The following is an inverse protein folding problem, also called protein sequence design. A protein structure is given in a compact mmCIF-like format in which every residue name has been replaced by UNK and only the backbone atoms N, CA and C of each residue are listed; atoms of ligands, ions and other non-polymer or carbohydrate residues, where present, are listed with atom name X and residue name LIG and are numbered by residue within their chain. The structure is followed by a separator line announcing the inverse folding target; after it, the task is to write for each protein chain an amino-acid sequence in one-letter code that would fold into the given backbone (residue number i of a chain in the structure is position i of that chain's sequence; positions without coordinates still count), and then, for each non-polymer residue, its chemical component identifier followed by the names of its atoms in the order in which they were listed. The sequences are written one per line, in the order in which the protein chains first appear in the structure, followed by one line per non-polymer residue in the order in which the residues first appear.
data_IF_531259853934
#
_entry.id   IF_531259853934
#
_cell.length_a   1.000
_cell.length_b   1.000
_cell.length_c   1.000
_cell.angle_alpha   90.00
_cell.angle_beta   90.00
_cell.angle_gamma   90.00
#
_symmetry.space_group_name_H-M   'P 1'
#
loop_
_entity.id
_entity.type
_entity.pdbx_description
1 polymer ?
#
# COMPACT_ATOMS: atom_id res chain seq x y z
N UNK A 1 19.05 6.16 -24.19
CA UNK A 1 18.18 4.66 -23.67
C UNK A 1 17.85 5.07 -22.65
N UNK A 2 18.50 5.45 -21.57
CA UNK A 2 18.46 5.61 -20.08
C UNK A 2 17.48 7.03 -19.73
N UNK A 3 17.76 8.13 -20.40
CA UNK A 3 17.10 9.19 -20.87
C UNK A 3 15.77 8.99 -21.47
N UNK A 4 15.39 8.24 -22.10
CA UNK A 4 14.18 7.96 -22.46
C UNK A 4 13.16 7.11 -21.56
N UNK A 5 14.17 6.18 -21.16
CA UNK A 5 13.67 5.37 -19.83
C UNK A 5 13.01 6.23 -18.95
N UNK A 6 14.18 7.27 -18.45
CA UNK A 6 14.01 8.34 -17.37
C UNK A 6 11.97 8.94 -17.78
N UNK A 7 12.42 9.64 -18.84
CA UNK A 7 11.01 10.50 -19.29
C UNK A 7 10.09 9.78 -19.47
N UNK A 8 9.91 8.37 -20.33
CA UNK A 8 9.00 7.76 -20.09
C UNK A 8 8.20 7.18 -18.65
N UNK A 9 9.06 7.22 -17.75
CA UNK A 9 9.09 6.90 -16.18
C UNK A 9 8.29 7.93 -15.76
N UNK A 10 8.82 8.90 -15.72
CA UNK A 10 8.62 10.22 -15.17
C UNK A 10 6.72 10.09 -16.02
N UNK A 11 6.81 10.22 -17.35
CA UNK A 11 5.02 10.64 -17.88
C UNK A 11 4.21 9.55 -17.31
N UNK A 12 4.52 8.51 -17.28
CA UNK A 12 3.77 7.05 -16.88
C UNK A 12 3.43 7.54 -15.37
N UNK A 13 4.20 7.90 -14.42
CA UNK A 13 3.92 8.26 -12.74
C UNK A 13 2.99 9.37 -13.02
N UNK A 14 3.69 10.67 -13.87
CA UNK A 14 2.58 11.87 -13.64
C UNK A 14 1.42 11.74 -13.89
N UNK A 15 1.14 10.51 -15.40
CA UNK A 15 -0.50 10.60 -15.76
C UNK A 15 -0.87 9.92 -14.42
N UNK A 16 -0.44 8.53 -14.36
CA UNK A 16 -0.80 7.96 -13.12
C UNK A 16 -1.65 8.50 -11.98
N UNK A 17 -0.50 9.30 -11.37
CA UNK A 17 -0.77 10.24 -9.97
C UNK A 17 -2.10 10.98 -10.60
N UNK A 18 -2.06 11.80 -11.37
CA UNK A 18 -2.68 12.60 -11.79
C UNK A 18 -4.28 12.22 -11.82
N UNK A 19 -4.30 10.79 -12.66
CA UNK A 19 -5.63 10.30 -12.67
C UNK A 19 -6.34 9.73 -11.24
N UNK A 20 -4.72 9.39 -10.34
CA UNK A 20 -5.49 8.61 -9.30
C UNK A 20 -6.28 9.76 -8.06
N UNK A 21 -5.21 10.79 -8.48
CA UNK A 21 -5.75 12.18 -7.64
C UNK A 21 -7.27 12.65 -8.18
N UNK A 22 -7.18 12.80 -9.24
CA UNK A 22 -9.19 13.05 -9.75
C UNK A 22 -10.08 11.97 -9.38
N UNK A 23 -9.44 10.78 -9.87
CA UNK A 23 -10.70 9.77 -8.98
C UNK A 23 -10.94 9.02 -8.23
N UNK A 24 -10.30 9.41 -7.19
CA UNK A 24 -10.26 9.36 -5.28
C UNK A 24 -10.89 10.59 -5.13
N UNK A 25 -10.39 11.72 -5.48
CA UNK A 25 -11.18 13.24 -4.86
C UNK A 25 -12.57 13.26 -5.58
N UNK A 26 -13.35 12.72 -6.99
CA UNK A 26 -14.15 12.07 -8.07
C UNK A 26 -15.33 11.04 -6.63
N UNK A 27 -14.55 10.83 -6.48
CA UNK A 27 -15.76 9.27 -5.75
C UNK A 27 -15.87 9.94 -4.33
N UNK A 28 -15.12 10.64 -3.34
CA UNK A 28 -15.14 10.93 -2.32
C UNK A 28 -16.29 12.07 -2.38
N UNK A 29 -16.19 13.15 -3.58
CA UNK A 29 -17.04 14.46 -3.77
C UNK A 29 -18.59 13.94 -3.86
N UNK A 30 -18.85 12.61 -4.62
CA UNK A 30 -20.11 12.36 -4.98
C UNK A 30 -20.64 11.83 -3.34
N UNK A 31 -19.78 11.83 -2.49
CA UNK A 31 -20.40 10.96 -1.43
C UNK A 31 -20.70 12.05 0.31
N UNK A 32 -21.29 13.30 -0.57
CA UNK A 32 -21.33 14.40 0.75
C UNK A 32 -22.71 14.01 1.28
N UNK A 33 -22.23 14.19 2.24
CA UNK A 33 -22.71 13.66 3.79
C UNK A 33 -22.68 12.63 4.23
N UNK A 34 -22.12 11.67 3.54
CA UNK A 34 -21.70 10.04 3.63
C UNK A 34 -21.09 10.14 5.04
N UNK A 35 -21.49 9.18 6.22
CA UNK A 35 -20.58 9.08 7.47
C UNK A 35 -19.16 8.38 7.42
N UNK A 36 -18.22 9.07 8.30
CA UNK A 36 -16.88 8.73 8.00
C UNK A 36 -16.51 6.98 7.69
N UNK A 37 -17.17 6.49 8.35
CA UNK A 37 -17.16 4.67 7.89
C UNK A 37 -17.30 4.81 6.32
N UNK A 38 -18.87 5.33 6.17
CA UNK A 38 -18.98 5.23 4.46
C UNK A 38 -17.78 5.17 3.39
N UNK A 39 -17.05 6.48 3.79
CA UNK A 39 -15.84 7.17 3.01
C UNK A 39 -14.83 6.67 3.48
N UNK A 40 -14.42 6.04 4.63
CA UNK A 40 -13.33 5.10 5.13
C UNK A 40 -13.56 3.87 3.62
N UNK A 41 -14.80 3.45 3.62
CA UNK A 41 -14.69 1.99 3.41
C UNK A 41 -14.74 2.40 1.36
N UNK A 42 -15.03 3.44 0.99
CA UNK A 42 -14.47 3.81 -0.68
C UNK A 42 -13.60 3.43 -0.30
N UNK A 43 -12.29 4.40 0.25
CA UNK A 43 -11.03 4.52 0.33
C UNK A 43 -10.40 2.97 0.20
N UNK A 44 -11.21 2.18 1.26
CA UNK A 44 -10.35 0.62 1.16
C UNK A 44 -10.80 -0.20 -0.17
N UNK A 45 -11.88 0.29 -0.65
CA UNK A 45 -12.49 -0.60 -1.57
C UNK A 45 -11.57 -0.04 -2.97
N UNK A 46 -10.98 1.92 -2.94
CA UNK A 46 -10.18 1.46 -3.97
C UNK A 46 -9.03 1.18 -4.03
N UNK A 47 -8.27 0.86 -2.83
CA UNK A 47 -7.11 0.42 -2.81
C UNK A 47 -6.97 -0.98 -3.13
N UNK A 48 -8.09 -1.96 -2.55
CA UNK A 48 -8.76 -3.17 -2.95
C UNK A 48 -8.75 -3.42 -4.20
N UNK A 49 -8.59 -2.57 -4.93
CA UNK A 49 -9.02 -2.85 -6.74
C UNK A 49 -7.99 -3.66 -7.44
N UNK A 50 -6.62 -2.56 -6.67
CA UNK A 50 -5.12 -2.88 -7.46
C UNK A 50 -5.25 -4.32 -7.19
N UNK A 51 -4.82 -4.51 -5.67
CA UNK A 51 -4.69 -6.18 -5.75
C UNK A 51 -5.56 -7.18 -6.27
N UNK A 52 -6.87 -6.76 -6.79
CA UNK A 52 -8.39 -7.56 -7.23
C UNK A 52 -8.00 -7.48 -8.77
N UNK A 53 -7.09 -6.31 -9.73
CA UNK A 53 -7.07 -6.69 -10.70
C UNK A 53 -5.35 -7.10 -11.50
N UNK A 54 -4.67 -7.23 -10.08
CA UNK A 54 -3.67 -7.25 -10.67
C UNK A 54 -2.93 -9.15 -10.47
N UNK A 55 -3.86 -9.66 -9.16
CA UNK A 55 -3.69 -10.87 -9.14
C UNK A 55 -4.42 -11.79 -10.21
N UNK A 56 -5.51 -11.65 -10.90
CA UNK A 56 -5.61 -12.36 -12.09
C UNK A 56 -4.99 -11.74 -13.05
N UNK A 57 -4.56 -10.78 -13.13
CA UNK A 57 -3.48 -10.16 -14.49
C UNK A 57 -2.06 -11.45 -14.30
N UNK A 58 -1.46 -11.27 -13.14
CA UNK A 58 0.02 -12.50 -12.60
C UNK A 58 -0.48 -13.38 -13.43
N UNK A 59 -1.53 -14.07 -12.66
CA UNK A 59 -2.29 -15.23 -12.86
C UNK A 59 -2.41 -15.58 -13.93
N UNK A 60 -2.88 -15.01 -14.99
CA UNK A 60 -2.89 -14.62 -16.82
C UNK A 60 -1.77 -15.02 -17.27
N UNK A 61 -0.82 -14.09 -16.99
CA UNK A 61 0.30 -13.97 -17.74
C UNK A 61 1.07 -15.68 -16.94
N UNK A 62 1.28 -16.30 -15.74
CA UNK A 62 1.91 -17.50 -15.87
C UNK A 62 0.77 -18.44 -16.57
N UNK A 63 0.00 -17.92 -17.32
CA UNK A 63 -1.17 -19.14 -17.78
C UNK A 63 -1.29 -18.97 -19.38
N UNK A 64 -0.97 -17.89 -20.04
CA UNK A 64 -1.14 -17.10 -21.62
C UNK A 64 0.20 -15.88 -21.31
N UNK A 65 0.64 -16.19 -22.57
CA UNK A 65 1.48 -15.16 -22.70
C UNK A 65 1.15 -14.09 -23.29
N UNK A 66 0.18 -13.72 -23.67
CA UNK A 66 -0.09 -12.15 -24.17
C UNK A 66 -1.29 -11.83 -24.22
N UNK A 67 -1.85 -10.87 -22.59
CA UNK A 67 -2.69 -10.11 -22.73
C UNK A 67 -2.33 -8.93 -22.90
N UNK A 68 -2.73 -8.00 -23.55
CA UNK A 68 -2.21 -6.52 -23.83
C UNK A 68 -3.13 -5.67 -24.73
N UNK A 69 -3.88 -6.57 -25.19
CA UNK A 69 -5.07 -5.28 -26.11
C UNK A 69 -6.37 -4.97 -25.55
N UNK A 70 -7.02 -5.71 -24.75
CA UNK A 70 -8.51 -5.79 -24.23
C UNK A 70 -8.54 -4.61 -23.17
N UNK A 71 -7.74 -4.22 -22.85
CA UNK A 71 -7.95 -2.73 -21.44
C UNK A 71 -8.51 -1.40 -22.17
N UNK A 72 -7.76 -0.85 -23.15
CA UNK A 72 -8.22 0.22 -23.82
C UNK A 72 -9.73 0.22 -24.00
N UNK A 73 -10.12 -0.86 -25.06
CA UNK A 73 -11.43 -0.64 -25.20
C UNK A 73 -12.70 -1.06 -24.06
N UNK A 74 -12.03 -1.48 -23.39
CA UNK A 74 -13.32 -1.55 -21.95
C UNK A 74 -12.90 -0.51 -21.28
N UNK A 75 -12.18 0.32 -21.24
CA UNK A 75 -12.07 1.58 -20.10
C UNK A 75 -12.77 2.37 -21.56
N UNK A 76 -12.55 2.70 -22.36
CA UNK A 76 -13.44 3.68 -24.10
C UNK A 76 -14.86 3.48 -23.55
N UNK A 77 -15.65 1.74 -23.53
CA UNK A 77 -16.78 1.37 -23.59
C UNK A 77 -17.49 1.97 -21.86
N UNK A 78 -16.73 1.57 -21.10
CA UNK A 78 -17.12 2.05 -19.63
C UNK A 78 -17.51 3.29 -19.22
N UNK A 79 -16.52 4.16 -20.36
CA UNK A 79 -16.31 5.90 -20.20
C UNK A 79 -18.37 6.32 -20.78
N UNK A 80 -18.31 5.39 -21.95
CA UNK A 80 -19.51 5.77 -23.32
C UNK A 80 -20.89 5.49 -22.32
N UNK A 81 -21.10 4.25 -21.31
CA UNK A 81 -22.06 4.06 -20.18
C UNK A 81 -22.19 5.07 -19.46
N UNK A 82 -21.41 5.38 -18.80
CA UNK A 82 -21.33 5.58 -17.05
C UNK A 82 -21.23 7.53 -17.60
N UNK A 83 -21.40 8.19 -18.52
CA UNK A 83 -21.05 9.80 -18.92
C UNK A 83 -22.27 10.28 -18.16
N UNK A 84 -23.67 9.80 -18.80
CA UNK A 84 -24.76 10.65 -17.78
C UNK A 84 -25.02 10.72 -16.74
N UNK A 85 -25.07 9.57 -15.85
CA UNK A 85 -24.59 8.94 -14.31
C UNK A 85 -24.18 10.02 -13.56
N UNK A 86 -22.87 10.12 -14.07
CA UNK A 86 -21.22 11.30 -13.24
C UNK A 86 -22.12 12.95 -13.51
N UNK A 87 -22.59 13.00 -12.32
CA UNK A 87 -22.14 14.89 -11.96
C UNK A 87 -21.26 15.20 -12.17
N UNK A 88 -21.25 16.18 -12.93
CA UNK A 88 -19.98 17.04 -13.39
C UNK A 88 -20.25 18.53 -12.32
N UNK A 89 -20.12 18.63 -10.72
CA UNK A 89 -19.89 19.74 -9.86
C UNK A 89 -18.44 20.22 -10.26
N UNK A 90 -17.64 20.64 -11.28
CA UNK A 90 -16.78 21.34 -11.09
C UNK A 90 -16.40 22.86 -9.92
N UNK A 91 -16.60 22.45 -8.58
CA UNK A 91 -16.46 23.54 -7.67
C UNK A 91 -14.98 23.68 -7.54
N UNK A 92 -13.97 23.58 -8.57
CA UNK A 92 -12.37 23.68 -8.08
C UNK A 92 -11.83 25.28 -8.52
N UNK A 93 -11.45 26.02 -7.28
CA UNK A 93 -11.03 27.05 -7.19
C UNK A 93 -9.66 26.64 -7.19
N UNK A 94 -8.49 26.87 -8.19
CA UNK A 94 -6.85 26.53 -8.14
C UNK A 94 -6.36 26.64 -6.84
N UNK A 95 -6.03 25.32 -6.25
CA UNK A 95 -5.16 24.99 -4.80
C UNK A 95 -3.98 25.59 -5.01
N UNK A 96 -3.40 24.83 -6.40
CA UNK A 96 -1.92 25.42 -6.43
C UNK A 96 -1.46 27.26 -6.69
N UNK A 97 -2.46 27.47 -7.19
CA UNK A 97 -2.21 29.13 -7.37
C UNK A 97 -2.58 29.57 -5.78
N UNK A 98 -3.27 29.23 -5.01
CA UNK A 98 -3.96 29.65 -3.80
C UNK A 98 -2.45 29.79 -2.82
N UNK A 99 -1.70 27.81 -2.77
CA UNK A 99 -0.67 28.09 -1.91
C UNK A 99 0.51 29.04 -2.72
N UNK A 100 0.67 28.84 -3.86
CA UNK A 100 1.64 30.01 -4.20
C UNK A 100 1.57 31.41 -4.07
N UNK A 101 0.21 31.91 -4.02
CA UNK A 101 0.04 33.15 -3.62
C UNK A 101 0.82 33.47 -1.90
N UNK A 102 -0.10 32.71 -0.73
CA UNK A 102 -0.42 32.93 0.42
C UNK A 102 1.61 32.54 0.62
N UNK A 103 2.67 31.52 0.12
CA UNK A 103 4.29 31.62 0.09
C UNK A 103 4.31 33.09 -0.30
N UNK A 104 4.49 33.27 -1.45
CA UNK A 104 4.84 34.50 -2.50
C UNK A 104 4.44 35.81 -1.50
N UNK A 105 3.35 35.95 -0.72
CA UNK A 105 3.15 36.82 0.41
C UNK A 105 3.83 37.06 1.61
N UNK A 106 3.50 35.72 2.40
CA UNK A 106 4.79 35.54 3.69
C UNK A 106 6.18 35.28 3.20
N UNK A 107 6.85 35.50 1.94
CA UNK A 107 7.75 35.85 1.34
C UNK A 107 8.33 37.20 1.47
N UNK A 108 7.62 37.90 0.99
CA UNK A 108 7.57 39.60 0.83
C UNK A 108 7.37 40.11 2.04
N UNK A 109 6.69 39.76 3.02
CA UNK A 109 6.42 40.56 4.28
C UNK A 109 6.91 39.71 5.43
N UNK A 110 7.67 40.55 5.70
CA UNK A 110 8.33 40.08 6.98
C UNK A 110 7.67 40.38 8.28
N UNK A 111 7.21 41.29 8.39
CA UNK A 111 6.42 42.36 9.29
C UNK A 111 4.72 42.45 9.04
N UNK A 112 3.91 42.06 9.77
CA UNK A 112 2.39 43.09 9.67
C UNK A 112 2.13 44.36 8.79
N UNK A 113 1.42 44.47 7.77
CA UNK A 113 1.38 45.58 7.08
C UNK A 113 0.48 46.72 7.90
N UNK A 114 -0.74 45.86 8.32
CA UNK A 114 -2.21 46.45 9.56
C UNK A 114 -2.14 45.43 10.31
N UNK A 115 -1.70 46.21 11.38
CA UNK A 115 -2.35 45.09 13.00
C UNK A 115 -3.20 45.50 13.62
N UNK A 116 -4.28 44.98 13.16
CA UNK A 116 -5.64 45.08 14.12
C UNK A 116 -5.38 45.25 15.64
N UNK A 117 -6.34 46.35 16.00
CA UNK A 117 -6.11 46.74 17.59
C UNK A 117 -6.26 46.05 18.75
N UNK A 118 -7.65 44.59 17.91
CA UNK A 118 -8.02 43.35 18.81
C UNK A 118 -6.92 42.38 18.92
N UNK A 119 -5.62 42.76 18.25
CA UNK A 119 -4.64 41.33 18.02
C UNK A 119 -3.56 42.20 18.74
N UNK A 120 -3.82 43.46 19.73
CA UNK A 120 -2.46 43.57 20.53
C UNK A 120 -2.14 42.86 22.00
N UNK A 121 -3.18 42.27 22.38
CA UNK A 121 -3.34 41.22 23.74
C UNK A 121 -2.76 39.94 23.18
N UNK A 122 -2.41 39.51 21.96
CA UNK A 122 -1.87 38.16 21.98
C UNK A 122 -0.49 38.34 21.90
N UNK A 123 0.19 37.02 23.30
CA UNK A 123 1.42 36.81 23.30
C UNK A 123 2.19 36.00 22.55
N UNK A 124 1.67 35.57 21.92
CA UNK A 124 2.12 34.60 20.81
C UNK A 124 2.59 35.52 18.99
N UNK A 125 3.97 35.44 18.84
CA UNK A 125 4.21 36.08 18.27
C UNK A 125 3.56 35.34 16.73
N UNK A 126 2.96 35.63 16.13
CA UNK A 126 2.54 35.17 14.46
C UNK A 126 3.61 34.54 13.38
N UNK A 127 3.41 33.50 13.22
CA UNK A 127 3.93 32.77 12.19
C UNK A 127 4.05 33.40 10.50
N UNK A 128 5.17 33.60 10.40
CA UNK A 128 4.90 34.65 8.77
C UNK A 128 4.08 33.97 8.04
N UNK A 129 3.34 32.87 7.90
CA UNK A 129 2.21 32.34 7.16
C UNK A 129 1.04 33.39 7.94
N UNK A 130 0.95 33.35 8.53
CA UNK A 130 -0.40 33.91 9.67
C UNK A 130 0.19 35.57 9.46
N UNK A 131 0.68 36.24 8.73
CA UNK A 131 0.48 37.28 8.51
C UNK A 131 -0.11 37.55 7.30
N UNK A 132 -0.05 36.61 6.38
CA UNK A 132 -1.03 36.85 4.93
C UNK A 132 -2.64 36.47 5.38
N UNK A 133 -2.91 36.34 6.88
CA UNK A 133 -4.45 36.43 7.46
C UNK A 133 -4.45 37.83 7.49
N UNK A 134 -5.97 37.99 7.00
CA UNK A 134 -6.94 39.27 7.19
C UNK A 134 -6.84 39.69 8.42
N UNK A 135 -6.99 39.10 9.24
CA UNK A 135 -6.86 39.54 10.87
C UNK A 135 -5.86 40.24 11.65
N UNK A 136 -4.79 40.28 10.15
CA UNK A 136 -3.07 40.58 10.21
C UNK A 136 -2.94 42.04 9.32
N UNK A 137 -3.79 41.68 8.31
CA UNK A 137 -4.32 42.87 7.36
C UNK A 137 -3.30 42.44 5.78
N UNK A 138 -3.62 41.01 5.89
CA UNK A 138 -3.09 40.54 5.00
C UNK A 138 -4.43 39.56 4.03
N UNK A 139 -3.99 39.97 2.56
CA UNK A 139 -5.45 39.53 1.77
C UNK A 139 -5.70 38.22 1.41
N UNK A 140 -5.67 37.28 2.70
CA UNK A 140 -6.42 35.75 2.71
C UNK A 140 -6.95 35.45 4.06
N UNK A 141 -8.06 34.64 3.82
CA UNK A 141 -8.85 34.36 4.91
C UNK A 141 -7.94 33.34 6.02
N UNK A 142 -8.28 33.21 7.41
CA UNK A 142 -7.93 32.56 8.00
C UNK A 142 -7.90 31.05 7.88
N UNK A 143 -8.85 30.42 7.19
CA UNK A 143 -9.16 29.46 6.87
C UNK A 143 -8.13 28.35 5.66
N UNK A 144 -8.12 29.86 4.57
CA UNK A 144 -6.73 29.88 3.20
C UNK A 144 -5.42 29.68 4.06
N UNK A 145 -5.16 30.21 5.05
CA UNK A 145 -3.64 30.18 5.24
C UNK A 145 -3.72 28.76 6.64
N UNK A 146 -4.69 28.65 7.15
CA UNK A 146 -4.70 27.11 7.90
C UNK A 146 -4.73 25.82 6.90
N UNK A 147 -5.12 26.34 6.07
CA UNK A 147 -4.97 25.05 4.97
C UNK A 147 -3.44 25.10 4.50
N UNK A 148 -2.99 25.65 3.98
CA UNK A 148 -1.83 26.02 3.71
C UNK A 148 -0.61 25.39 4.44
N UNK A 149 -0.99 26.36 5.61
CA UNK A 149 0.20 25.46 7.10
C UNK A 149 -0.68 23.81 7.47
N UNK A 150 -1.54 23.44 7.01
CA UNK A 150 -2.13 21.96 6.84
C UNK A 150 -1.25 21.13 6.11
N UNK A 151 -1.17 21.32 4.28
CA UNK A 151 -0.28 20.77 3.66
C UNK A 151 0.86 20.87 4.26
N UNK A 152 1.98 21.97 4.67
CA UNK A 152 3.19 21.55 5.00
C UNK A 152 3.38 21.18 6.33
N UNK A 153 2.41 20.64 6.87
CA UNK A 153 2.36 19.86 8.46
C UNK A 153 2.29 18.64 7.87
N UNK A 154 1.61 17.98 6.78
CA UNK A 154 1.74 16.59 6.32
C UNK A 154 2.50 16.41 5.46
N UNK A 155 3.13 17.43 4.55
CA UNK A 155 4.08 16.72 3.50
C UNK A 155 5.70 16.19 3.96
N UNK A 156 6.27 16.92 5.53
CA UNK A 156 6.99 15.44 6.22
C UNK A 156 6.85 13.93 6.38
N UNK A 157 5.61 13.68 6.56
CA UNK A 157 5.22 12.32 6.57
C UNK A 157 5.27 11.93 5.43
N UNK A 158 4.91 12.49 4.11
CA UNK A 158 5.19 11.59 3.03
C UNK A 158 6.34 10.74 2.59
N UNK A 159 7.40 11.31 3.34
CA UNK A 159 8.59 10.45 3.53
C UNK A 159 8.69 8.69 3.98
N UNK A 160 7.59 8.71 4.75
CA UNK A 160 7.21 7.36 5.23
C UNK A 160 6.85 6.34 4.70
N UNK A 161 5.47 7.22 3.42
CA UNK A 161 5.07 6.08 2.31
C UNK A 161 5.93 5.31 1.83
N UNK A 162 7.25 6.50 1.20
CA UNK A 162 8.02 5.91 0.32
C UNK A 162 8.98 4.53 0.88
N UNK A 163 8.86 4.19 2.19
CA UNK A 163 9.41 2.93 2.62
C UNK A 163 8.91 1.48 2.65
N UNK A 164 7.88 1.14 2.13
CA UNK A 164 7.02 0.09 1.30
C UNK A 164 7.81 -0.15 -0.02
N UNK A 165 7.96 0.88 -0.98
CA UNK A 165 8.56 0.26 -1.99
C UNK A 165 10.19 0.51 -2.40
N UNK A 166 10.67 0.81 -1.02
CA UNK A 166 12.49 0.75 -0.47
C UNK A 166 12.10 -0.80 -0.54
N UNK A 167 11.17 -1.50 0.31
CA UNK A 167 11.47 -2.58 1.20
C UNK A 167 11.27 -3.76 0.25
N UNK A 168 10.58 -3.28 -0.80
CA UNK A 168 9.77 -3.81 -2.31
C UNK A 168 10.94 -4.32 -3.37
N UNK A 169 11.20 -5.42 -3.90
CA UNK A 169 11.85 -5.46 -4.98
C UNK A 169 11.30 -5.94 -6.42
N UNK A 170 11.15 -4.99 -7.26
CA UNK A 170 10.64 -4.98 -8.63
C UNK A 170 11.14 -6.43 -9.64
N UNK A 171 10.41 -6.90 -9.67
CA UNK A 171 10.54 -7.89 -10.90
C UNK A 171 9.92 -7.15 -11.99
N UNK A 172 10.46 -7.17 -13.24
CA UNK A 172 9.93 -7.35 -14.14
C UNK A 172 10.09 -8.31 -15.34
N UNK A 173 9.08 -8.63 -15.69
CA UNK A 173 8.86 -10.18 -16.42
C UNK A 173 9.28 -11.49 -15.80
N UNK A 174 8.26 -12.52 -15.79
CA UNK A 174 8.36 -14.35 -16.30
C UNK A 174 9.19 -14.42 -17.12
N UNK A 175 10.28 -15.18 -17.77
CA UNK A 175 10.69 -15.33 -18.58
C UNK A 175 10.49 -16.71 -19.05
N UNK A 176 10.13 -16.72 -20.34
CA UNK A 176 9.47 -17.86 -21.24
C UNK A 176 9.68 -19.50 -20.74
N UNK A 177 10.82 -19.99 -19.26
CA UNK A 177 11.23 -20.77 -18.98
C UNK A 177 10.47 -21.29 -17.83
N UNK A 178 9.85 -20.49 -17.03
CA UNK A 178 9.36 -21.42 -15.64
C UNK A 178 8.17 -22.02 -15.88
N UNK A 179 8.19 -23.08 -14.63
CA UNK A 179 7.01 -23.68 -14.44
C UNK A 179 6.43 -23.41 -13.71
N UNK A 180 5.07 -23.63 -13.93
CA UNK A 180 3.78 -23.32 -13.18
C UNK A 180 4.20 -22.81 -11.83
N UNK A 181 5.27 -23.76 -10.93
CA UNK A 181 5.23 -23.60 -9.41
C UNK A 181 6.65 -22.54 -9.35
N UNK A 182 7.03 -22.84 -10.44
CA UNK A 182 8.25 -21.41 -10.56
C UNK A 182 7.72 -20.00 -10.71
N UNK A 183 6.73 -19.70 -11.53
CA UNK A 183 5.78 -18.87 -11.81
C UNK A 183 5.45 -17.93 -10.76
N UNK A 184 4.89 -18.93 -9.68
CA UNK A 184 3.69 -18.36 -8.75
C UNK A 184 4.54 -18.04 -7.79
N UNK A 185 5.96 -18.53 -7.53
CA UNK A 185 6.68 -18.54 -6.32
C UNK A 185 7.43 -17.34 -6.60
N UNK A 186 7.51 -17.04 -8.12
CA UNK A 186 8.54 -15.61 -8.39
C UNK A 186 7.43 -14.76 -8.92
N UNK A 187 6.19 -15.09 -8.93
CA UNK A 187 5.41 -13.69 -9.43
C UNK A 187 4.60 -13.65 -7.67
N UNK A 188 4.41 -12.10 -7.56
CA UNK A 188 3.73 -11.56 -6.69
C UNK A 188 2.21 -12.25 -6.18
N UNK A 189 1.63 -13.15 -6.51
CA UNK A 189 0.31 -13.53 -6.74
C UNK A 189 0.42 -14.18 -5.12
N UNK A 190 0.66 -14.81 -4.20
CA UNK A 190 0.29 -14.59 -2.98
C UNK A 190 0.12 -13.74 -2.50
N UNK A 191 1.28 -12.50 -2.44
CA UNK A 191 0.93 -11.13 -1.84
C UNK A 191 0.07 -10.22 -2.47
N UNK A 192 -0.77 -10.40 -3.64
CA UNK A 192 -1.86 -9.79 -3.25
C UNK A 192 -3.25 -10.77 -3.18
N UNK A 193 -3.12 -12.40 -3.27
CA UNK A 193 -4.37 -12.78 -2.72
C UNK A 193 -3.68 -12.58 -0.77
N UNK A 194 -3.00 -12.54 -0.19
CA UNK A 194 -2.77 -12.61 0.85
C UNK A 194 -3.33 -11.08 1.36
N UNK A 195 -3.24 -9.75 0.69
CA UNK A 195 -3.60 -8.82 0.76
C UNK A 195 -5.21 -8.86 0.30
N UNK A 196 -5.72 -9.08 -0.44
CA UNK A 196 -7.33 -9.08 -0.30
C UNK A 196 -8.01 -9.63 0.33
N UNK A 197 -7.38 -11.15 1.14
CA UNK A 197 -8.50 -11.65 2.60
C UNK A 197 -7.79 -10.76 3.48
N UNK A 198 -6.62 -10.02 3.65
CA UNK A 198 -6.55 -9.02 4.99
C UNK A 198 -7.03 -7.85 5.07
N UNK A 199 -7.17 -6.95 3.79
CA UNK A 199 -7.80 -5.84 3.86
C UNK A 199 -9.56 -5.97 4.16
N UNK A 200 -10.05 -7.60 3.62
CA UNK A 200 -11.37 -7.58 4.14
C UNK A 200 -11.64 -8.05 5.52
N UNK A 201 -10.64 -9.17 6.16
CA UNK A 201 -10.69 -9.26 7.24
C UNK A 201 -9.88 -8.47 9.01
N UNK A 202 -9.19 -7.45 8.23
CA UNK A 202 -8.21 -7.04 9.69
C UNK A 202 -8.69 -5.00 9.21
N UNK A 203 -9.25 -4.87 8.89
CA UNK A 203 -9.35 -2.87 8.74
C UNK A 203 -10.05 -2.49 9.65
N UNK A 204 -10.76 -3.42 10.79
CA UNK A 204 -11.27 -2.46 11.90
C UNK A 204 -10.12 -2.51 13.21
N UNK A 205 -9.40 -3.53 13.32
CA UNK A 205 -8.78 -3.44 14.52
C UNK A 205 -7.64 -2.57 15.56
N UNK A 206 -7.55 -1.57 14.84
CA UNK A 206 -6.15 -0.30 15.66
C UNK A 206 -6.91 0.84 15.36
N UNK A 207 -6.71 1.73 16.24
CA UNK A 207 -7.54 2.83 16.76
C UNK A 207 -6.76 3.83 15.87
N UNK A 208 -5.30 4.42 16.07
CA UNK A 208 -4.75 5.67 15.27
C UNK A 208 -4.16 5.23 14.40
N UNK A 209 -4.43 5.73 13.28
CA UNK A 209 -3.73 6.01 12.10
C UNK A 209 -1.93 6.35 11.55
N UNK A 210 -1.55 7.13 12.34
CA UNK A 210 -0.34 7.19 12.52
C UNK A 210 0.49 6.28 13.48
N UNK A 211 -0.42 5.43 14.35
CA UNK A 211 0.76 4.20 14.83
C UNK A 211 0.70 2.89 13.93
N UNK A 212 -0.47 2.82 13.28
CA UNK A 212 -0.68 1.75 11.75
C UNK A 212 0.33 2.02 11.33
N UNK A 213 0.40 3.25 10.82
CA UNK A 213 1.75 3.32 9.49
C UNK A 213 2.99 3.24 10.14
N UNK A 214 3.24 3.53 11.38
CA UNK A 214 4.40 3.05 11.77
C UNK A 214 4.85 2.04 12.15
N UNK A 215 3.74 0.61 12.93
CA UNK A 215 3.62 -0.88 12.90
C UNK A 215 4.15 -0.62 11.33
N UNK A 216 3.15 -0.56 10.38
CA UNK A 216 3.47 -1.20 8.59
C UNK A 216 5.00 -0.61 8.44
N UNK A 217 6.05 0.83 8.54
CA UNK A 217 7.39 0.72 8.20
C UNK A 217 8.16 0.37 8.90
N UNK A 218 7.69 -0.29 10.15
CA UNK A 218 8.82 -1.93 11.33
C UNK A 218 8.21 -3.25 10.19
N UNK A 219 6.92 -3.27 10.27
CA UNK A 219 7.07 -4.58 9.16
C UNK A 219 8.10 -4.28 8.24
N UNK A 220 8.10 -3.27 7.22
CA UNK A 220 8.70 -3.19 6.13
C UNK A 220 10.06 -3.20 6.42
N UNK A 221 10.59 -3.04 7.61
CA UNK A 221 12.04 -2.75 8.14
C UNK A 221 12.50 -4.42 8.46
N UNK A 222 11.64 -5.23 8.96
CA UNK A 222 11.55 -6.73 9.09
C UNK A 222 11.96 -7.56 7.70
N UNK A 223 10.96 -7.19 7.10
CA UNK A 223 11.02 -7.86 5.58
C UNK A 223 12.64 -7.31 4.87
N UNK A 224 13.13 -6.23 5.39
CA UNK A 224 14.48 -5.84 4.82
C UNK A 224 15.42 -6.62 5.47
N UNK A 225 15.28 -6.96 6.81
CA UNK A 225 16.52 -7.30 7.29
C UNK A 225 16.14 -8.95 7.19
N UNK A 226 15.05 -9.38 6.66
CA UNK A 226 14.88 -10.70 6.51
C UNK A 226 15.39 -11.49 5.46
N UNK A 227 15.53 -10.25 4.06
CA UNK A 227 16.41 -10.62 3.00
C UNK A 227 17.97 -10.58 3.38
N UNK A 228 17.92 -9.52 4.12
CA UNK A 228 19.24 -9.71 4.95
C UNK A 228 19.73 -10.96 5.54
N UNK A 229 19.01 -11.11 6.07
CA UNK A 229 19.92 -12.45 6.74
C UNK A 229 19.65 -13.91 6.06
N UNK A 230 18.57 -13.88 4.52
CA UNK A 230 19.02 -14.72 3.79
C UNK A 230 19.61 -14.99 3.12
N UNK A 231 20.73 -14.07 2.12
CA UNK A 231 21.68 -13.54 1.41
C UNK A 231 22.85 -13.41 2.70
N UNK A 232 22.77 -13.33 3.86
CA UNK A 232 24.12 -13.78 5.06
C UNK A 232 23.98 -15.12 4.71
N UNK A 233 22.73 -15.90 5.15
CA UNK A 233 23.26 -17.46 5.21
C UNK A 233 23.30 -18.26 3.91
N UNK A 234 22.40 -17.48 3.32
CA UNK A 234 22.60 -18.36 1.71
C UNK A 234 24.09 -18.01 0.92
N UNK A 235 25.14 -17.37 1.77
CA UNK A 235 26.28 -17.27 1.39
C UNK A 235 27.30 -18.37 1.94
N UNK A 236 26.81 -19.70 1.69
CA UNK A 236 28.19 -20.64 1.79
C UNK A 236 28.59 -20.79 0.09
N UNK A 237 30.19 -20.93 0.78
CA UNK A 237 30.91 -21.59 -0.25
C UNK A 237 30.14 -22.33 -1.27
N UNK A 238 30.43 -22.42 -2.66
CA UNK A 238 30.17 -23.64 -3.31
C UNK A 238 30.10 -25.45 -2.75
N UNK A 239 30.42 -25.53 -1.81
CA UNK A 239 30.82 -26.82 -1.50
C UNK A 239 30.41 -27.34 -0.36
N UNK A 240 29.53 -26.64 0.60
CA UNK A 240 28.57 -27.35 2.12
C UNK A 240 27.06 -27.39 1.64
N UNK A 241 26.48 -28.12 1.08
CA UNK A 241 24.83 -27.85 1.23
C UNK A 241 24.39 -29.17 1.99
N UNK A 242 24.37 -29.73 2.63
CA UNK A 242 24.32 -31.21 3.32
C UNK A 242 24.47 -30.66 5.33
N UNK A 243 25.38 -29.78 5.63
CA UNK A 243 25.11 -29.88 7.07
C UNK A 243 24.27 -28.99 7.76
N UNK A 244 24.03 -28.41 7.40
CA UNK A 244 23.36 -27.05 7.85
C UNK A 244 22.13 -26.65 8.38
N UNK A 245 20.96 -27.37 7.78
CA UNK A 245 19.80 -27.62 8.12
C UNK A 245 19.57 -28.09 9.34
N UNK A 246 19.93 -29.32 9.94
CA UNK A 246 20.28 -30.33 11.05
C UNK A 246 20.90 -29.30 12.49
N UNK A 247 21.73 -28.67 12.16
CA UNK A 247 22.31 -27.84 13.16
C UNK A 247 21.28 -26.94 13.77
N UNK A 248 20.68 -26.67 12.99
CA UNK A 248 19.78 -25.02 13.30
C UNK A 248 18.26 -25.55 14.22
N UNK A 249 18.03 -27.03 13.89
CA UNK A 249 16.88 -27.72 14.76
C UNK A 249 17.32 -28.59 16.26
N UNK A 250 18.93 -28.49 15.79
CA UNK A 250 19.60 -29.07 17.24
C UNK A 250 19.85 -28.10 18.32
N UNK A 251 20.13 -26.98 17.57
CA UNK A 251 20.89 -25.44 18.39
C UNK A 251 19.42 -25.09 19.16
N UNK A 252 18.08 -25.00 18.73
CA UNK A 252 16.97 -24.46 19.71
C UNK A 252 16.30 -25.24 20.52
N UNK A 253 16.90 -26.37 20.78
CA UNK A 253 16.47 -27.85 21.24
C UNK A 253 16.83 -27.53 22.99
N UNK A 254 16.37 -27.80 24.33
CA UNK A 254 17.02 -27.99 25.27
C UNK A 254 17.65 -29.32 25.20
N UNK A 255 18.61 -29.26 25.74
CA UNK A 255 19.76 -30.39 25.81
C UNK A 255 19.27 -31.82 26.09
N UNK A 256 18.29 -31.77 26.74
CA UNK A 256 17.30 -32.87 26.98
C UNK A 256 16.66 -33.71 26.23
N UNK A 257 16.13 -32.82 25.38
CA UNK A 257 15.09 -33.40 24.35
C UNK A 257 15.54 -33.50 22.67
N UNK A 258 16.66 -33.00 22.19
CA UNK A 258 17.75 -33.06 21.16
C UNK A 258 17.15 -33.95 20.57
N UNK A 259 17.46 -35.54 20.83
CA UNK A 259 17.60 -36.95 20.25
C UNK A 259 15.72 -36.75 19.91
N UNK A 260 14.99 -36.38 20.91
CA UNK A 260 13.60 -36.69 20.99
C UNK A 260 12.95 -36.09 19.10
N UNK A 261 13.55 -35.15 19.17
CA UNK A 261 13.15 -33.99 18.37
C UNK A 261 13.84 -34.57 16.99
N UNK A 262 14.90 -34.67 17.18
CA UNK A 262 15.74 -35.56 15.67
C UNK A 262 15.25 -36.74 15.42
N UNK A 263 14.83 -37.55 16.71
CA UNK A 263 14.34 -38.65 16.01
C UNK A 263 12.49 -38.31 15.42
N UNK A 264 11.99 -37.70 16.03
CA UNK A 264 10.82 -37.19 15.56
C UNK A 264 10.69 -36.55 14.18
N UNK A 265 11.39 -35.75 13.67
CA UNK A 265 11.77 -35.21 12.24
C UNK A 265 11.69 -36.25 11.35
N UNK A 266 12.93 -37.46 11.45
CA UNK A 266 13.01 -38.51 10.94
C UNK A 266 12.13 -39.01 10.62
N UNK A 267 11.39 -39.46 11.64
CA UNK A 267 10.02 -40.16 11.70
C UNK A 267 8.86 -39.82 11.23
N UNK A 268 8.97 -38.21 11.14
CA UNK A 268 7.79 -37.27 10.48
C UNK A 268 7.85 -37.55 8.57
N UNK A 269 9.37 -37.44 8.81
CA UNK A 269 9.81 -37.30 7.32
C UNK A 269 9.88 -38.25 6.44
N UNK A 270 9.95 -40.06 6.97
CA UNK A 270 10.00 -40.82 6.56
C UNK A 270 8.76 -41.57 6.67
N UNK A 271 7.96 -40.92 7.44
CA UNK A 271 6.55 -41.41 7.41
C UNK A 271 5.60 -40.63 6.10
N UNK A 272 5.68 -39.92 5.85
CA UNK A 272 5.18 -39.17 5.17
C UNK A 272 5.97 -38.81 3.78
N UNK A 273 7.05 -39.41 3.72
CA UNK A 273 7.42 -39.94 2.18
C UNK A 273 6.85 -41.32 1.98
N UNK A 274 6.77 -42.06 2.77
CA UNK A 274 6.41 -43.22 2.57
C UNK A 274 4.81 -43.58 2.11
N UNK A 275 3.93 -42.34 2.80
CA UNK A 275 2.53 -42.41 2.52
C UNK A 275 2.44 -41.56 1.41
N UNK A 276 3.24 -40.81 1.18
CA UNK A 276 3.02 -40.07 -0.22
C UNK A 276 3.84 -41.21 -1.41
N UNK A 277 4.93 -41.66 -1.09
CA UNK A 277 4.64 -42.97 -2.25
C UNK A 277 4.13 -44.28 -2.41
N UNK A 278 3.01 -44.54 -1.26
CA UNK A 278 2.30 -45.35 -1.32
C UNK A 278 0.82 -44.51 -2.03
N UNK A 279 0.83 -44.11 -2.18
CA UNK A 279 -0.77 -43.27 -2.77
C UNK A 279 0.29 -43.13 -4.60
N UNK A 280 1.52 -42.63 -4.65
CA UNK A 280 1.80 -42.46 -5.88
C UNK A 280 2.04 -43.91 -6.83
N UNK A 281 2.54 -44.90 -6.14
CA UNK A 281 2.03 -46.37 -6.18
C UNK A 281 0.99 -46.88 -7.08
N UNK A 282 -0.14 -46.17 -6.38
CA UNK A 282 -1.60 -46.73 -7.34
C UNK A 282 -1.90 -45.64 -8.41
N UNK A 283 -1.25 -45.05 -8.99
CA UNK A 283 -1.42 -44.30 -10.26
C UNK A 283 -0.83 -44.87 -11.33
N UNK A 284 0.19 -45.80 -11.16
CA UNK A 284 0.99 -46.10 -12.68
C UNK A 284 1.15 -47.29 -12.59
N UNK A 285 0.26 -47.87 -12.83
CA UNK A 285 0.54 -49.54 -13.23
C UNK A 285 1.26 -49.99 -14.05
N UNK A 286 2.59 -50.13 -13.96
CA UNK A 286 3.36 -51.20 -14.50
C UNK A 286 4.04 -52.52 -14.46
N UNK A 287 2.80 -52.98 -15.78
CA UNK A 287 3.08 -54.92 -15.63
C UNK A 287 4.29 -54.75 -16.46
N UNK A 288 5.20 -54.58 -15.46
CA UNK A 288 6.36 -56.09 -15.91
C UNK A 288 7.53 -56.16 -14.90
N UNK A 289 7.50 -57.46 -14.51
CA UNK A 289 8.20 -58.35 -13.18
C UNK A 289 9.66 -58.24 -14.11
N UNK A 290 10.35 -57.71 -13.42
CA UNK A 290 12.08 -58.15 -13.17
C UNK A 290 12.80 -57.13 -14.09
N UNK A 291 13.72 -56.39 -12.88
CA UNK A 291 14.90 -55.45 -13.61
C UNK A 291 14.84 -54.37 -13.24
N UNK A 292 14.35 -53.49 -12.83
CA UNK A 292 14.35 -52.22 -12.46
C UNK A 292 14.53 -51.62 -11.50
N UNK A 293 16.40 -52.55 -10.42
CA UNK A 293 16.90 -52.40 -9.91
C UNK A 293 18.03 -51.95 -9.98
N UNK A 294 18.33 -50.65 -10.43
CA UNK A 294 18.88 -49.68 -10.48
C UNK A 294 19.09 -48.80 -9.45
N UNK A 295 20.03 -49.18 -8.75
CA UNK A 295 20.37 -48.00 -7.62
C UNK A 295 20.16 -46.44 -7.93
N UNK A 296 20.16 -46.09 -9.09
CA UNK A 296 19.98 -44.85 -9.92
C UNK A 296 18.85 -44.53 -10.17
N UNK A 297 17.81 -45.24 -10.13
CA UNK A 297 16.08 -45.08 -9.36
C UNK A 297 15.45 -44.57 -8.47
N UNK A 298 16.52 -45.41 -7.31
CA UNK A 298 16.15 -44.54 -6.24
C UNK A 298 17.23 -43.46 -5.36
N UNK A 299 18.66 -43.47 -6.09
CA UNK A 299 19.22 -42.24 -6.13
C UNK A 299 18.34 -40.97 -6.75
N UNK A 300 17.66 -41.20 -8.00
CA UNK A 300 17.07 -40.20 -8.71
C UNK A 300 15.95 -39.89 -7.47
N UNK A 301 15.43 -40.66 -7.23
CA UNK A 301 13.98 -40.79 -5.97
C UNK A 301 14.38 -39.76 -5.11
N UNK A 302 16.00 -40.18 -4.37
CA UNK A 302 15.99 -39.33 -3.30
C UNK A 302 16.53 -38.27 -3.55
N UNK A 303 17.22 -37.79 -4.44
CA UNK A 303 17.87 -36.64 -5.02
C UNK A 303 16.17 -35.79 -5.51
N UNK A 304 15.55 -36.39 -5.84
CA UNK A 304 14.38 -35.41 -6.38
C UNK A 304 13.68 -34.99 -5.09
N UNK A 305 13.41 -35.83 -4.22
CA UNK A 305 12.82 -35.75 -2.64
C UNK A 305 13.99 -34.75 -2.03
N UNK A 306 14.91 -34.80 -2.17
CA UNK A 306 15.70 -33.82 -1.27
C UNK A 306 15.79 -32.23 -2.11
N UNK A 307 15.46 -32.24 -3.41
CA UNK A 307 15.84 -31.41 -3.97
C UNK A 307 14.38 -30.67 -3.98
N UNK A 308 12.97 -31.34 -3.65
CA UNK A 308 12.03 -31.05 -3.16
C UNK A 308 11.62 -30.23 -2.30
N UNK A 309 12.11 -31.23 -1.06
CA UNK A 309 12.73 -30.62 0.58
C UNK A 309 13.35 -29.81 0.61
N UNK A 310 14.66 -29.14 -0.08
CA UNK A 310 15.12 -28.26 -0.25
C UNK A 310 14.56 -26.94 -1.05
N UNK A 311 13.57 -27.05 -2.02
CA UNK A 311 12.64 -26.42 -2.75
C UNK A 311 11.84 -25.49 -1.80
N UNK A 312 10.95 -26.76 -0.80
CA UNK A 312 9.92 -26.65 -0.27
C UNK A 312 10.33 -25.74 1.12
N UNK A 313 11.92 -25.79 1.46
CA UNK A 313 12.36 -25.05 2.96
C UNK A 313 12.50 -23.67 2.11
N UNK A 314 13.23 -23.46 1.20
CA UNK A 314 13.34 -22.26 0.28
C UNK A 314 12.00 -21.26 0.26
N UNK A 315 10.78 -22.15 -0.50
CA UNK A 315 9.84 -21.71 -0.67
C UNK A 315 8.91 -21.30 0.84
N UNK A 316 9.26 -22.31 1.86
CA UNK A 316 8.90 -21.73 3.02
C UNK A 316 9.49 -21.01 3.77
N UNK A 317 10.73 -20.76 3.22
CA UNK A 317 11.37 -19.22 4.03
C UNK A 317 10.68 -17.89 2.71
N UNK A 318 10.47 -18.26 1.75
CA UNK A 318 9.86 -17.08 0.73
C UNK A 318 8.84 -16.79 0.86
N UNK A 319 7.62 -17.50 1.52
CA UNK A 319 6.04 -17.58 1.22
C UNK A 319 6.16 -16.70 2.77
N UNK A 320 6.98 -16.98 3.76
CA UNK A 320 6.92 -15.67 5.10
C UNK A 320 7.09 -14.89 4.87
N UNK A 321 8.10 -14.31 3.82
CA UNK A 321 8.22 -12.39 3.87
C UNK A 321 7.30 -12.05 2.86
N UNK A 322 7.09 -12.78 2.08
CA UNK A 322 5.32 -12.49 0.91
C UNK A 322 4.05 -11.95 1.95
N UNK A 323 3.99 -12.77 2.89
CA UNK A 323 2.81 -12.78 3.90
C UNK A 323 3.65 -11.21 4.66
N UNK A 324 4.29 -11.03 5.30
CA UNK A 324 5.17 -9.75 6.30
C UNK A 324 4.80 -8.86 5.30
N UNK A 325 5.02 -8.99 3.94
CA UNK A 325 5.12 -7.69 3.14
C UNK A 325 3.47 -7.40 2.84
N UNK A 326 2.42 -8.03 2.79
CA UNK A 326 1.18 -8.32 2.52
C UNK A 326 0.48 -7.37 4.04
N UNK A 327 1.10 -8.05 5.00
CA UNK A 327 0.79 -7.28 5.91
C UNK A 327 1.09 -6.07 6.30
N UNK A 328 2.46 -5.18 5.77
CA UNK A 328 3.02 -4.00 5.52
C UNK A 328 1.97 -3.36 4.83
N UNK A 329 1.54 -3.67 3.30
CA UNK A 329 0.67 -2.70 2.62
C UNK A 329 -0.25 -2.38 3.24
N UNK A 330 -1.05 -3.54 3.55
CA UNK A 330 -2.60 -2.97 4.44
C UNK A 330 -2.27 -1.92 6.02
N UNK A 331 -1.18 -2.16 6.50
CA UNK A 331 -1.18 -0.59 7.28
C UNK A 331 -0.45 0.20 6.86
N UNK A 332 -0.34 0.43 5.85
CA UNK A 332 0.55 1.27 5.18
C UNK A 332 -0.82 2.17 3.90
N UNK A 333 -0.74 1.53 3.27
CA UNK A 333 -1.08 2.01 2.19
C UNK A 333 -2.58 2.46 1.93
N UNK A 334 -3.37 1.97 2.51
CA UNK A 334 -4.71 2.13 2.54
C UNK A 334 -5.21 2.96 3.97
N UNK A 335 -4.28 3.37 5.06
CA UNK A 335 -4.10 4.15 5.96
C UNK A 335 -3.86 5.22 5.51
N UNK A 336 -2.69 5.58 4.87
CA UNK A 336 -1.67 6.69 4.35
C UNK A 336 -2.76 7.28 3.75
N UNK A 337 -3.78 6.82 2.69
CA UNK A 337 -4.56 7.54 1.94
C UNK A 337 -5.97 8.18 2.67
N UNK A 338 -6.30 7.41 3.62
CA UNK A 338 -6.79 7.52 4.56
C UNK A 338 -6.89 9.14 5.43
N UNK A 339 -5.57 8.61 6.29
CA UNK A 339 -4.59 9.62 6.38
C UNK A 339 -4.57 10.89 5.90
N UNK A 340 -4.29 11.27 4.64
CA UNK A 340 -4.33 11.76 3.47
C UNK A 340 -5.36 12.65 3.36
N UNK A 341 -6.61 11.77 3.22
CA UNK A 341 -7.84 12.58 2.84
C UNK A 341 -8.56 13.10 4.16
N UNK A 342 -8.06 12.11 5.38
CA UNK A 342 -8.47 13.01 6.38
C UNK A 342 -8.52 13.98 7.01
N UNK A 343 -7.32 14.47 7.00
CA UNK A 343 -6.19 15.58 7.10
C UNK A 343 -5.76 16.61 6.33
N UNK A 344 -6.65 16.37 4.62
CA UNK A 344 -6.44 17.25 3.67
C UNK A 344 -7.78 18.43 3.83
N UNK A 345 -7.15 19.68 3.53
CA UNK A 345 -8.50 20.53 2.92
C UNK A 345 -9.24 20.19 2.27
N UNK A 346 -10.45 20.42 2.09
CA UNK A 346 -11.57 20.02 1.08
C UNK A 346 -10.80 20.61 -0.29
N UNK A 347 -10.93 21.64 -0.11
CA UNK A 347 -10.23 22.76 -1.79
C UNK A 347 -8.79 22.06 -2.35
N UNK A 348 -8.15 21.63 -1.48
CA UNK A 348 -6.65 21.35 -1.45
C UNK A 348 -6.49 19.42 -2.01
N UNK A 349 -7.26 18.71 -0.97
CA UNK A 349 -7.73 16.98 -1.46
C UNK A 349 -6.55 16.36 -2.03
N UNK A 350 -7.29 16.32 -3.69
CA UNK A 350 -6.74 16.40 -5.04
C UNK A 350 -5.21 16.44 -4.86
N UNK A 351 -4.69 17.58 -4.59
CA UNK A 351 -3.01 17.85 -5.04
C UNK A 351 -2.56 16.52 -3.89
N UNK A 352 -3.13 16.70 -2.41
CA UNK A 352 -2.86 15.74 -1.38
C UNK A 352 -2.57 14.46 -1.99
N UNK A 353 -3.54 13.74 -2.71
CA UNK A 353 -3.96 12.43 -3.43
C UNK A 353 -2.91 12.40 -4.34
N UNK A 354 -2.76 13.16 -5.46
CA UNK A 354 -1.37 13.75 -5.68
C UNK A 354 -0.28 13.35 -5.60
N UNK A 355 -0.33 14.04 -4.55
CA UNK A 355 1.53 13.97 -4.05
C UNK A 355 1.86 13.08 -3.28
N UNK A 356 0.83 12.49 -2.44
CA UNK A 356 0.76 10.99 -1.98
C UNK A 356 1.26 9.38 -2.34
N UNK A 357 0.48 9.97 -4.35
CA UNK A 357 1.16 8.84 -4.86
C UNK A 357 2.38 8.82 -5.40
N UNK A 358 2.72 10.50 -5.83
CA UNK A 358 4.03 10.57 -6.07
C UNK A 358 5.20 10.28 -4.92
N UNK A 359 4.92 10.42 -3.47
CA UNK A 359 5.46 10.21 -2.88
C UNK A 359 5.57 8.74 -2.91
N UNK A 360 4.80 7.93 -3.06
CA UNK A 360 4.99 6.67 -2.47
C UNK A 360 4.95 6.03 -4.01
N UNK A 361 4.53 5.46 -4.55
CA UNK A 361 5.01 5.44 -5.99
C UNK A 361 5.78 6.10 -6.92
N UNK A 362 5.93 6.97 -7.09
CA UNK A 362 6.89 7.88 -8.03
C UNK A 362 8.07 7.86 -7.85
N UNK A 363 8.47 8.83 -6.14
CA UNK A 363 9.76 8.86 -5.87
C UNK A 363 10.28 7.12 -5.55
N UNK A 364 9.33 6.85 -4.58
CA UNK A 364 9.95 5.15 -3.75
C UNK A 364 10.63 4.53 -5.18
N UNK A 365 9.63 4.08 -5.85
CA UNK A 365 10.43 2.81 -7.00
C UNK A 365 12.24 3.87 -7.69
N UNK A 366 11.70 4.83 -7.73
CA UNK A 366 12.72 5.67 -7.88
C UNK A 366 14.02 5.55 -7.73
N UNK A 367 13.99 5.88 -6.28
CA UNK A 367 15.03 5.55 -5.50
C UNK A 367 15.27 4.24 -5.02
N UNK A 368 14.31 3.44 -5.26
CA UNK A 368 14.44 1.81 -5.17
C UNK A 368 15.39 1.54 -6.36
N UNK A 369 15.21 1.87 -7.49
CA UNK A 369 16.24 1.47 -8.94
C UNK A 369 17.54 2.78 -8.98
N UNK A 370 17.09 3.51 -8.48
CA UNK A 370 18.62 4.32 -8.43
C UNK A 370 19.40 3.76 -7.27
N UNK A 371 18.95 2.88 -6.42
CA UNK A 371 19.93 2.23 -5.36
C UNK A 371 20.23 0.97 -5.72
N UNK A 372 19.95 0.56 -6.89
CA UNK A 372 20.89 -0.74 -7.35
C UNK A 372 22.30 -0.49 -8.11
N UNK A 373 22.59 1.00 -9.25
CA UNK A 373 23.56 1.19 -9.94
C UNK A 373 24.48 0.99 -8.91
N UNK A 374 24.74 1.59 -7.73
CA UNK A 374 26.14 1.70 -7.16
C UNK A 374 26.56 0.19 -6.82
N UNK A 375 25.76 -1.00 -6.74
CA UNK A 375 26.58 -2.02 -6.72
C UNK A 375 26.02 -3.21 -7.73
N UNK A 376 26.46 -2.36 -8.82
CA UNK A 376 26.13 -3.00 -10.55
C UNK A 376 25.42 -4.37 -10.45
N UNK A 377 24.23 -4.08 -9.71
CA UNK A 377 23.11 -5.45 -9.98
C UNK A 377 22.38 -4.68 -11.22
N UNK A 378 23.15 -5.61 -12.25
CA UNK A 378 22.76 -5.88 -13.69
C UNK A 378 21.38 -6.12 -14.27
N UNK A 379 21.30 -7.43 -13.24
CA UNK A 379 20.52 -8.92 -13.07
C UNK A 379 18.97 -8.21 -13.55
N UNK A 380 18.32 -8.19 -14.54
CA UNK A 380 16.80 -8.52 -14.64
C UNK A 380 16.31 -8.91 -13.37
N UNK A 381 16.83 -9.38 -12.27
CA UNK A 381 16.64 -10.30 -11.35
C UNK A 381 16.95 -10.39 -9.67
N UNK A 382 16.89 -10.72 -9.06
CA UNK A 382 17.18 -10.54 -7.31
C UNK A 382 18.79 -10.27 -7.71
N UNK A 383 18.87 -8.80 -7.07
CA UNK A 383 20.11 -8.48 -6.80
C UNK A 383 20.79 -8.89 -5.93
N UNK A 384 21.65 -10.14 -5.99
CA UNK A 384 22.55 -10.92 -4.72
C UNK A 384 23.55 -10.24 -3.73
N UNK A 385 24.19 -8.91 -4.15
CA UNK A 385 24.30 -8.04 -3.62
C UNK A 385 24.26 -7.94 -1.48
N UNK A 386 24.83 -8.64 -1.12
CA UNK A 386 24.40 -8.69 0.44
C UNK A 386 24.75 -6.94 0.95
N UNK A 387 25.86 -5.82 0.64
CA UNK A 387 25.68 -4.47 0.94
C UNK A 387 24.34 -4.14 0.20
N UNK A 388 23.74 -4.09 -1.14
CA UNK A 388 22.72 -3.52 -1.42
C UNK A 388 21.67 -3.81 -0.52
N UNK A 389 21.21 -5.25 0.01
CA UNK A 389 20.15 -5.48 0.84
C UNK A 389 20.92 -4.84 2.54
N UNK A 390 21.69 -4.70 2.73
CA UNK A 390 22.45 -4.04 4.08
C UNK A 390 21.78 -2.51 3.70
N UNK A 391 21.61 -1.38 2.67
CA UNK A 391 21.91 -0.55 2.19
C UNK A 391 19.94 0.13 2.28
N UNK A 392 19.50 -0.81 1.75
CA UNK A 392 18.23 -0.80 1.91
C UNK A 392 17.30 -0.81 3.41
N UNK A 393 18.39 -1.76 4.19
CA UNK A 393 17.74 -2.01 5.76
C UNK A 393 18.54 -0.81 6.07
N UNK A 394 19.44 -0.29 6.34
CA UNK A 394 19.62 1.31 6.99
C UNK A 394 18.29 2.09 6.40
N UNK A 395 18.90 2.55 4.94
CA UNK A 395 17.46 3.78 4.21
C UNK A 395 16.03 3.73 5.33
N UNK A 396 15.89 1.99 5.07
CA UNK A 396 14.14 2.31 5.44
C UNK A 396 14.10 2.15 7.48
N UNK A 397 15.52 1.73 7.95
CA UNK A 397 15.36 2.31 9.59
C UNK A 397 15.95 3.82 9.78
N UNK A 398 16.26 4.64 9.15
CA UNK A 398 16.57 6.26 8.92
C UNK A 398 15.26 6.35 8.81
N UNK A 399 14.38 5.94 7.76
CA UNK A 399 12.76 6.12 7.35
C UNK A 399 12.04 6.13 8.57
N UNK A 400 12.16 5.11 9.56
CA UNK A 400 11.80 4.62 10.38
C UNK A 400 11.69 5.79 11.47
N UNK A 401 13.17 5.94 11.63
CA UNK A 401 13.39 6.91 12.81
C UNK A 401 12.73 7.98 12.75
N UNK A 402 12.78 8.76 11.47
CA UNK A 402 12.31 10.32 10.99
C UNK A 402 10.99 9.80 11.37
N UNK A 403 10.47 9.24 10.92
CA UNK A 403 9.06 8.87 10.90
C UNK A 403 8.10 8.69 12.29
N UNK A 404 8.78 8.38 13.27
CA UNK A 404 8.34 8.01 14.76
C UNK A 404 8.29 9.45 14.96
N UNK A 405 9.15 10.29 14.88
CA UNK A 405 10.15 11.38 15.41
C UNK A 405 8.60 12.72 14.87
N UNK A 406 8.73 12.83 13.53
CA UNK A 406 7.36 13.34 13.15
C UNK A 406 6.54 13.16 13.53
N UNK A 407 5.68 11.51 13.39
CA UNK A 407 4.18 11.41 13.75
C UNK A 407 4.50 11.30 15.15
N UNK A 408 5.31 11.89 15.84
CA UNK A 408 4.39 11.87 17.54
C UNK A 408 4.99 13.31 17.63
N UNK A 409 5.22 14.12 17.01
CA UNK A 409 4.92 16.05 16.80
C UNK A 409 4.03 16.48 16.09
N UNK A 410 3.24 15.58 15.08
CA UNK A 410 2.05 15.71 14.29
C UNK A 410 1.00 15.94 15.00
N UNK A 411 0.38 17.16 15.00
CA UNK A 411 -1.24 17.51 15.66
C UNK A 411 -2.27 17.71 15.25
N UNK A 412 -3.08 16.35 14.96
CA UNK A 412 -4.24 16.61 13.72
C UNK A 412 -5.15 17.25 13.67
N UNK A 413 -5.23 17.71 12.55
CA UNK A 413 -6.48 18.37 12.30
C UNK A 413 -7.90 18.09 12.67
N UNK A 414 -8.21 18.92 13.91
CA UNK A 414 -9.54 18.53 14.34
C UNK A 414 -10.54 19.37 13.37
N UNK A 415 -11.61 19.08 12.17
CA UNK A 415 -12.36 19.75 11.84
C UNK A 415 -13.46 20.38 12.68
N UNK A 416 -13.47 21.25 12.76
CA UNK A 416 -15.04 21.79 13.00
C UNK A 416 -15.56 21.33 12.23
N UNK A 417 -16.98 20.46 12.58
CA UNK A 417 -17.52 19.89 11.72
C UNK A 417 -18.10 21.58 10.88
N UNK A 418 -17.84 21.90 9.74
CA UNK A 418 -18.78 22.63 9.01
C UNK A 418 -20.32 22.09 8.70
N UNK A 419 -20.97 22.82 9.73
CA UNK A 419 -22.20 22.33 9.74
C UNK A 419 -23.15 21.78 8.63
N UNK A 420 -23.39 20.69 8.13
CA UNK A 420 -23.91 20.26 6.96
C UNK A 420 -24.71 20.88 6.68
N UNK A 421 -25.15 22.20 6.06
CA UNK A 421 -25.71 23.37 5.96
C UNK A 421 -26.65 22.41 4.29
N UNK A 422 -26.32 21.56 3.69
CA UNK A 422 -27.01 20.55 2.73
C UNK A 422 -27.76 20.05 3.82
N UNK A 423 -27.13 18.81 4.82
CA UNK A 423 -28.45 18.00 5.36
C UNK A 423 -29.24 18.79 6.51
N UNK A 424 -28.72 19.94 6.64
CA UNK A 424 -29.50 20.83 7.49
C UNK A 424 -30.97 21.61 7.09
N UNK A 425 -30.33 21.77 5.36
CA UNK A 425 -31.16 22.45 4.17
C UNK A 425 -32.47 21.20 4.25
N UNK A 426 -31.87 20.07 3.59
CA UNK A 426 -32.54 19.26 3.26
C UNK A 426 -33.41 18.75 4.58
N UNK A 427 -33.34 18.79 5.73
CA UNK A 427 -34.00 18.20 7.30
C UNK A 427 -34.83 19.06 7.53
N UNK A 428 -34.39 20.36 7.47
CA UNK A 428 -35.16 21.74 7.06
C UNK A 428 -36.34 21.47 6.18
N UNK A 429 -36.55 21.18 4.79
CA UNK A 429 -37.19 21.04 4.00
C UNK A 429 -38.06 19.86 4.14
N UNK A 430 -37.59 19.07 4.40
CA UNK A 430 -38.33 17.43 5.02
C UNK A 430 -39.32 17.64 5.79
N UNK A 431 -38.53 18.70 6.94
CA UNK A 431 -39.60 19.43 7.85
C UNK A 431 -41.00 19.59 7.37
N UNK A 432 -40.57 20.64 6.52
CA UNK A 432 -41.88 21.39 5.90
C UNK A 432 -42.50 20.76 5.10
N UNK A 433 -42.13 20.17 4.19
CA UNK A 433 -43.05 18.72 3.77
C UNK A 433 -43.82 18.26 4.47
N UNK A 434 -43.32 17.24 5.35
CA UNK A 434 -43.80 16.70 6.17
C UNK A 434 -45.13 17.51 7.09
N UNK A 435 -44.94 18.95 7.56
CA UNK A 435 -45.91 19.64 7.97
C UNK A 435 -47.23 19.99 6.84
N UNK A 436 -46.74 19.99 5.70
CA UNK A 436 -47.79 20.43 4.71
C UNK A 436 -48.74 19.56 4.77
N UNK A 437 -48.57 17.86 4.67
CA UNK A 437 -49.03 16.81 4.35
C UNK A 437 -49.91 16.73 6.09
N UNK A 438 -49.52 16.62 6.59
CA UNK A 438 -50.25 16.75 7.73
C UNK A 438 -51.50 18.01 7.86
N UNK A 439 -50.70 18.85 7.18
CA UNK A 439 -52.12 19.90 7.03
C UNK A 439 -53.18 19.96 6.36
N UNK A 440 -52.93 19.22 5.32
CA UNK A 440 -53.71 18.94 4.43
C UNK A 440 -54.56 17.31 4.38
N UNK A 441 -54.07 16.55 5.46
CA UNK A 441 -54.48 15.79 5.78
C UNK A 441 -55.95 15.94 7.05
N UNK A 442 -55.19 16.95 7.95
CA UNK A 442 -56.62 17.41 8.64
C UNK A 442 -57.43 18.79 8.29
N UNK A 443 -57.19 18.82 6.66
CA UNK A 443 -58.24 19.58 6.52
C UNK A 443 -59.24 18.81 5.86
N UNK A 444 -58.59 17.93 5.22
CA UNK A 444 -59.38 16.91 4.20
C UNK A 444 -60.53 15.87 5.36
N UNK A 445 -59.86 15.90 6.23
CA UNK A 445 -60.65 15.24 7.70
C UNK A 445 -61.73 15.63 8.23
N UNK A 446 -61.41 17.26 8.39
CA UNK A 446 -62.65 18.13 8.73
C UNK A 446 -63.55 18.40 7.41
N UNK A 447 -63.71 18.09 6.60
CA UNK A 447 -64.69 18.26 4.64
C UNK A 447 -65.59 16.93 5.09
N UNK A 448 -64.95 15.71 5.61
CA UNK A 448 -65.69 14.80 6.23
C UNK A 448 -67.25 14.74 6.67
N UNK A 449 -67.15 15.50 7.91
CA UNK A 449 -68.24 15.46 9.26
C UNK A 449 -69.14 16.16 8.71
N UNK A 450 -70.00 16.79 7.57
CA UNK A 450 -71.30 17.64 7.15
C UNK A 450 -72.33 16.66 6.78
#
# INVERSE_FOLDING_TARGET
LWTFFSFAYITFFCGNSSFAANIIQYNIDQLVGASADQLNSVIYLHILSGPLVLFPFYLLQCLFYSTSGVSVSLVLVSHSFFKHKLENISLIKNPIKLIVRVLCYARKHKYPENRSALTYWEEEAPSRLDLGKDKYGGPFTEEEVEDVKTVFRMLPLFLGFMAINLSDDVYWSAIDSFTLPTCLAVTDILYYFCSVIAIICFYKYIPSMLTRMSVGIFLAFIVTVSKVIIFFIERPHPNINNFISLEFTVAQSPVNMRGVMVGLWYAIAYGLGFLISTTFKFLFDCKSQYICTSFYYYMTKSVLVLIILIVFVILAKRYKYQIIRSLTFILMYPVSLEFTVAQSPVHMRGVMVGLWYVASWGIGYLISTMLKFPFDCESQYICTSFYYYMAKSVLVLIILIVFVILAKRYKYRVRKNEVNIVQIVDDHYQRYLNQREQFGIDTDSDSSTD
#
